data_IF_916339885281
#
_entry.id   IF_916339885281
#
_cell.length_a   1.000
_cell.length_b   1.000
_cell.length_c   1.000
_cell.angle_alpha   90.00
_cell.angle_beta   90.00
_cell.angle_gamma   90.00
#
_symmetry.space_group_name_H-M   'P 1'
#
loop_
_entity.id
_entity.type
_entity.pdbx_description
1 polymer ?
#
# COMPACT_ATOMS: atom_id res chain seq x y z
N UNK A 1 9.19 9.36 -33.18
CA UNK A 1 7.73 8.70 -32.01
C UNK A 1 8.02 7.39 -33.33
N UNK A 2 8.35 6.15 -31.43
CA UNK A 2 8.17 4.80 -32.69
C UNK A 2 7.19 4.20 -32.36
N UNK A 3 6.28 3.58 -33.81
CA UNK A 3 5.18 2.72 -33.76
C UNK A 3 5.21 1.23 -33.35
N UNK A 4 6.35 0.78 -32.01
CA UNK A 4 5.93 -0.22 -31.81
C UNK A 4 4.61 -0.26 -30.62
N UNK A 5 4.57 0.90 -30.23
CA UNK A 5 3.54 1.12 -29.10
C UNK A 5 2.38 1.18 -29.12
N UNK A 6 1.76 0.79 -30.48
CA UNK A 6 0.50 1.08 -31.22
C UNK A 6 -0.08 -0.47 -31.56
N UNK A 7 0.66 -1.68 -31.20
CA UNK A 7 0.72 -3.15 -31.88
C UNK A 7 -0.13 -3.76 -30.54
N UNK A 8 0.00 -3.49 -29.27
CA UNK A 8 -0.17 -4.33 -28.38
C UNK A 8 -1.67 -3.29 -27.91
N UNK A 9 -2.16 -1.99 -27.73
CA UNK A 9 -3.07 -1.33 -27.62
C UNK A 9 -4.00 -1.67 -28.70
N UNK A 10 -3.77 -2.16 -29.92
CA UNK A 10 -4.71 -2.45 -31.25
C UNK A 10 -5.19 -3.85 -30.91
N UNK A 11 -5.28 -5.11 -29.89
CA UNK A 11 -5.48 -6.44 -29.67
C UNK A 11 -7.02 -6.18 -28.44
N UNK A 12 -7.31 -4.83 -27.93
CA UNK A 12 -7.89 -5.12 -26.70
C UNK A 12 -9.04 -3.91 -26.83
N UNK A 13 -10.25 -3.71 -27.77
CA UNK A 13 -11.42 -2.58 -27.71
C UNK A 13 -11.15 -1.83 -26.81
N UNK A 14 -11.66 -2.62 -25.41
CA UNK A 14 -12.13 -2.16 -24.34
C UNK A 14 -10.77 -1.13 -23.88
N UNK A 15 -9.54 -1.48 -23.93
CA UNK A 15 -8.34 -0.34 -23.54
C UNK A 15 -8.11 0.69 -24.37
N UNK A 16 -8.46 0.53 -26.18
CA UNK A 16 -8.36 1.83 -26.79
C UNK A 16 -9.66 2.79 -26.50
N UNK A 17 -10.73 2.15 -26.05
CA UNK A 17 -12.30 2.92 -25.94
C UNK A 17 -11.79 4.20 -24.60
N UNK A 18 -11.07 3.64 -22.91
CA UNK A 18 -10.40 3.58 -22.06
C UNK A 18 -9.17 5.40 -22.56
N UNK A 19 -8.37 4.72 -23.39
CA UNK A 19 -7.49 5.65 -23.93
C UNK A 19 -7.67 6.71 -24.60
N UNK A 20 -8.80 6.71 -25.19
CA UNK A 20 -9.25 7.55 -26.10
C UNK A 20 -10.34 8.86 -25.24
N UNK A 21 -10.68 8.27 -24.43
CA UNK A 21 -11.60 8.89 -23.45
C UNK A 21 -10.72 9.76 -21.83
N UNK A 22 -9.65 9.05 -21.67
CA UNK A 22 -8.54 9.40 -21.29
C UNK A 22 -8.17 10.81 -21.99
N UNK A 23 -7.86 10.79 -22.73
CA UNK A 23 -7.05 11.74 -23.85
C UNK A 23 -8.22 13.01 -24.42
N UNK A 24 -9.46 12.80 -24.21
CA UNK A 24 -10.42 13.25 -24.71
C UNK A 24 -10.90 14.58 -23.27
N UNK A 25 -11.40 15.60 -23.81
CA UNK A 25 -11.58 16.83 -22.59
C UNK A 25 -13.13 16.35 -22.11
N UNK A 26 -13.72 15.76 -22.41
CA UNK A 26 -15.27 14.89 -22.22
C UNK A 26 -15.00 14.03 -20.98
N UNK A 27 -15.95 14.28 -20.17
CA UNK A 27 -15.92 13.58 -19.08
C UNK A 27 -17.25 11.88 -19.00
N UNK A 28 -17.63 12.09 -19.92
CA UNK A 28 -18.34 10.51 -20.59
C UNK A 28 -18.57 10.59 -22.01
N UNK A 29 -17.86 9.13 -22.59
CA UNK A 29 -17.94 8.55 -23.52
C UNK A 29 -19.68 7.95 -23.91
N UNK A 30 -20.67 8.14 -25.01
CA UNK A 30 -21.29 6.81 -25.73
C UNK A 30 -20.66 5.70 -27.06
N UNK A 31 -20.51 4.99 -26.62
CA UNK A 31 -20.59 3.57 -27.30
C UNK A 31 -21.84 3.18 -28.06
N UNK A 32 -21.99 2.90 -29.55
CA UNK A 32 -23.00 2.26 -29.69
C UNK A 32 -22.97 1.80 -30.81
N UNK A 33 -23.85 0.64 -31.50
CA UNK A 33 -23.87 0.29 -32.83
C UNK A 33 -25.51 0.34 -32.83
N UNK A 34 -26.15 1.31 -32.79
CA UNK A 34 -27.54 1.42 -32.87
C UNK A 34 -28.58 0.46 -32.34
N UNK A 35 -27.97 -0.78 -31.83
CA UNK A 35 -28.84 -1.81 -31.20
C UNK A 35 -28.65 -1.69 -29.64
N UNK A 36 -27.04 -1.89 -29.40
CA UNK A 36 -26.90 -1.60 -28.13
C UNK A 36 -26.18 0.06 -27.62
N UNK A 37 -26.33 -0.01 -26.16
CA UNK A 37 -26.05 1.65 -26.36
C UNK A 37 -25.02 1.34 -24.69
N UNK A 38 -24.17 2.08 -24.68
CA UNK A 38 -22.73 1.84 -23.12
C UNK A 38 -22.60 3.47 -23.16
N UNK A 39 -22.92 3.78 -21.93
CA UNK A 39 -22.60 4.90 -21.51
C UNK A 39 -21.09 4.80 -20.48
N UNK A 40 -20.21 5.39 -21.14
CA UNK A 40 -18.89 5.18 -20.36
C UNK A 40 -18.43 6.01 -19.47
N UNK A 41 -18.25 6.60 -18.29
CA UNK A 41 -17.33 7.14 -17.63
C UNK A 41 -16.12 7.92 -18.30
N UNK A 42 -15.49 8.78 -18.18
CA UNK A 42 -14.21 9.16 -18.22
C UNK A 42 -13.62 8.49 -16.88
N UNK A 43 -12.84 7.39 -17.21
CA UNK A 43 -12.30 6.70 -16.28
C UNK A 43 -11.42 7.95 -15.22
N UNK A 44 -11.28 8.12 -14.11
CA UNK A 44 -10.37 8.45 -13.42
C UNK A 44 -9.06 8.05 -13.11
N UNK A 45 -9.42 6.12 -13.02
CA UNK A 45 -8.67 5.22 -13.31
C UNK A 45 -9.06 3.43 -13.34
N UNK A 46 -9.06 3.04 -13.41
CA UNK A 46 -9.55 1.37 -13.52
C UNK A 46 -11.16 1.18 -13.53
N UNK A 47 -11.76 2.05 -13.18
CA UNK A 47 -12.83 1.73 -13.09
C UNK A 47 -14.12 0.93 -14.48
N UNK A 48 -14.96 -0.01 -14.19
CA UNK A 48 -14.88 -0.83 -15.06
C UNK A 48 -16.63 -0.59 -14.97
N UNK A 49 -17.10 0.81 -14.38
CA UNK A 49 -18.14 0.99 -14.90
C UNK A 49 -19.25 1.89 -16.17
N UNK A 50 -19.39 0.63 -16.52
CA UNK A 50 -20.68 1.23 -17.89
C UNK A 50 -21.76 0.72 -17.71
N UNK A 51 -23.01 2.03 -18.08
CA UNK A 51 -24.44 1.28 -18.44
C UNK A 51 -24.85 0.97 -19.48
N UNK A 52 -24.90 -0.65 -19.68
CA UNK A 52 -25.02 -0.95 -20.90
C UNK A 52 -27.01 -0.92 -21.14
N UNK A 53 -27.25 -0.67 -22.12
CA UNK A 53 -29.16 -0.93 -22.30
C UNK A 53 -29.11 -1.77 -23.97
N UNK A 54 -29.61 -2.62 -23.80
CA UNK A 54 -29.81 -3.50 -25.55
C UNK A 54 -31.44 -3.39 -25.71
N UNK A 55 -31.48 -2.04 -26.53
CA UNK A 55 -32.55 -1.44 -26.99
C UNK A 55 -33.56 -2.48 -27.84
N UNK A 56 -32.66 -3.26 -28.75
CA UNK A 56 -33.35 -4.37 -29.43
C UNK A 56 -34.36 -5.66 -28.13
N UNK A 57 -33.63 -5.74 -27.53
CA UNK A 57 -33.82 -7.03 -26.72
C UNK A 57 -35.25 -6.09 -25.52
N UNK A 58 -35.04 -4.55 -25.68
CA UNK A 58 -35.58 -3.35 -24.88
C UNK A 58 -37.33 -3.51 -25.23
N UNK A 59 -36.98 -3.86 -27.33
CA UNK A 59 -38.37 -3.90 -28.35
C UNK A 59 -38.88 -4.63 -28.07
N UNK A 60 -38.46 -5.76 -28.20
CA UNK A 60 -39.08 -7.37 -28.48
C UNK A 60 -39.91 -7.26 -26.91
N UNK A 61 -39.10 -7.19 -26.13
CA UNK A 61 -39.77 -7.81 -24.85
C UNK A 61 -40.82 -6.52 -24.26
N UNK A 62 -40.96 -5.81 -24.74
CA UNK A 62 -41.96 -4.37 -24.83
C UNK A 62 -41.21 -3.59 -23.43
N UNK A 63 -40.32 -3.63 -23.07
CA UNK A 63 -39.95 -3.42 -21.65
C UNK A 63 -40.07 -1.60 -21.56
N UNK A 64 -40.95 -0.89 -21.11
CA UNK A 64 -40.97 0.92 -20.82
C UNK A 64 -39.88 1.06 -19.91
N UNK A 65 -40.04 -0.01 -18.94
CA UNK A 65 -39.23 0.72 -17.62
C UNK A 65 -37.93 1.23 -17.85
N UNK A 66 -36.97 0.31 -18.73
CA UNK A 66 -35.95 0.34 -19.30
C UNK A 66 -35.87 1.06 -20.40
N UNK A 67 -36.91 1.71 -21.40
CA UNK A 67 -36.80 2.17 -22.59
C UNK A 67 -37.41 3.72 -21.94
N UNK A 68 -38.38 3.99 -20.59
CA UNK A 68 -38.22 5.33 -19.88
C UNK A 68 -36.20 5.75 -19.18
N UNK A 69 -35.83 4.73 -19.02
CA UNK A 69 -34.34 4.55 -18.20
C UNK A 69 -33.21 5.25 -19.08
N UNK A 70 -33.36 4.83 -20.80
CA UNK A 70 -32.94 5.29 -21.61
C UNK A 70 -32.99 6.13 -22.03
N UNK A 71 -33.97 6.88 -22.38
CA UNK A 71 -34.66 8.71 -22.66
C UNK A 71 -34.19 9.17 -21.87
N UNK A 72 -34.24 8.62 -20.48
CA UNK A 72 -34.21 10.03 -19.20
C UNK A 72 -32.47 10.48 -19.44
N UNK A 73 -31.38 9.28 -19.27
CA UNK A 73 -30.03 8.91 -19.45
C UNK A 73 -29.49 9.61 -20.46
N UNK A 74 -30.12 9.66 -21.88
CA UNK A 74 -29.56 10.06 -23.02
C UNK A 74 -30.10 11.18 -23.56
N UNK A 75 -30.75 11.49 -22.68
CA UNK A 75 -31.39 13.16 -23.10
C UNK A 75 -30.52 14.23 -22.64
N UNK A 76 -31.34 15.01 -23.43
CA UNK A 76 -30.08 16.30 -23.07
C UNK A 76 -29.46 16.94 -21.57
N UNK A 77 -31.32 16.61 -21.04
CA UNK A 77 -31.44 16.83 -19.19
C UNK A 77 -30.37 15.79 -18.78
N UNK A 78 -30.41 14.49 -19.00
CA UNK A 78 -29.99 13.51 -18.66
C UNK A 78 -28.62 13.86 -18.26
N UNK A 79 -27.89 14.09 -19.55
CA UNK A 79 -26.23 14.39 -19.75
C UNK A 79 -26.06 15.26 -18.82
N UNK A 80 -26.91 16.43 -18.72
CA UNK A 80 -26.14 17.33 -18.30
C UNK A 80 -26.57 17.73 -16.80
N UNK A 81 -27.61 17.36 -16.40
CA UNK A 81 -28.09 17.63 -15.05
C UNK A 81 -28.36 16.05 -14.09
N UNK A 82 -28.55 15.24 -14.55
CA UNK A 82 -28.93 14.20 -13.97
C UNK A 82 -27.60 13.38 -13.29
N UNK A 83 -26.88 12.90 -14.70
CA UNK A 83 -25.35 12.40 -14.14
C UNK A 83 -24.59 13.19 -13.49
N UNK A 84 -24.33 14.59 -13.39
CA UNK A 84 -23.76 14.94 -12.73
C UNK A 84 -24.73 15.31 -10.86
N UNK A 85 -26.24 15.43 -11.16
CA UNK A 85 -26.53 15.00 -9.80
C UNK A 85 -26.70 14.12 -8.88
N UNK A 86 -26.65 12.78 -9.83
CA UNK A 86 -26.54 11.42 -9.27
C UNK A 86 -24.98 11.15 -8.67
N UNK A 87 -23.68 12.09 -8.89
CA UNK A 87 -22.42 12.15 -8.57
C UNK A 87 -22.57 12.47 -7.07
N UNK A 88 -23.03 13.87 -7.22
CA UNK A 88 -23.40 14.58 -5.92
C UNK A 88 -24.35 13.91 -4.88
N UNK A 89 -25.06 13.15 -5.16
CA UNK A 89 -26.15 12.46 -4.33
C UNK A 89 -25.57 11.59 -3.82
N UNK A 90 -24.66 10.67 -4.66
CA UNK A 90 -23.65 9.96 -4.20
C UNK A 90 -23.14 10.27 -2.75
N UNK A 91 -22.32 11.06 -3.19
CA UNK A 91 -21.14 11.77 -2.55
C UNK A 91 -21.98 12.53 -1.13
N UNK A 92 -23.11 12.78 -1.16
CA UNK A 92 -23.97 13.44 0.33
C UNK A 92 -24.65 12.08 1.02
N UNK A 93 -24.73 10.70 0.23
CA UNK A 93 -24.99 9.80 1.12
C UNK A 93 -24.13 9.08 1.77
N UNK A 94 -22.75 9.06 1.08
CA UNK A 94 -21.65 8.68 1.96
C UNK A 94 -20.81 9.37 2.90
N UNK A 95 -20.74 10.87 2.94
CA UNK A 95 -21.14 12.19 4.08
C UNK A 95 -22.03 11.82 4.84
N UNK A 96 -23.22 11.28 4.54
CA UNK A 96 -24.21 11.25 6.25
C UNK A 96 -23.90 9.85 6.72
N UNK A 97 -23.49 9.20 5.83
CA UNK A 97 -23.01 7.54 6.60
C UNK A 97 -22.12 7.89 7.34
N UNK A 98 -20.86 8.44 6.95
CA UNK A 98 -19.69 9.11 7.88
C UNK A 98 -20.38 9.72 9.06
N UNK A 99 -20.66 10.90 8.82
CA UNK A 99 -20.85 11.98 9.32
C UNK A 99 -22.02 11.10 10.74
N UNK A 100 -23.12 10.28 10.57
CA UNK A 100 -24.09 9.77 11.33
C UNK A 100 -22.96 8.10 12.16
N UNK A 101 -22.10 7.85 11.73
CA UNK A 101 -21.09 6.60 12.44
C UNK A 101 -20.46 7.79 13.31
N UNK A 102 -19.64 9.12 12.39
CA UNK A 102 -18.47 9.47 13.12
C UNK A 102 -19.64 10.16 14.48
N UNK A 103 -20.95 10.43 14.53
CA UNK A 103 -21.54 11.06 15.75
C UNK A 103 -21.86 9.58 17.28
N UNK A 104 -21.96 8.46 16.11
CA UNK A 104 -22.00 6.96 17.19
C UNK A 104 -21.00 6.57 17.61
N UNK A 105 -19.36 7.20 17.05
CA UNK A 105 -18.15 6.58 17.53
C UNK A 105 -17.28 7.46 17.96
N UNK A 106 -16.94 7.41 19.67
CA UNK A 106 -15.74 8.16 20.31
C UNK A 106 -14.60 8.29 20.20
N UNK A 107 -13.96 9.31 20.07
CA UNK A 107 -12.61 9.95 19.62
C UNK A 107 -11.89 9.02 20.21
N UNK A 108 -11.75 8.49 20.83
CA UNK A 108 -10.80 8.05 22.33
C UNK A 108 -10.81 6.57 22.73
N UNK A 109 -11.77 5.41 22.06
CA UNK A 109 -11.13 4.19 22.46
C UNK A 109 -9.98 3.52 21.27
N UNK A 110 -9.43 2.33 21.89
CA UNK A 110 -8.47 1.61 20.76
C UNK A 110 -9.73 0.56 20.01
N UNK A 111 -9.78 0.77 18.98
CA UNK A 111 -10.61 0.38 17.92
C UNK A 111 -10.30 -1.45 18.13
N UNK A 112 -11.32 -2.27 17.70
CA UNK A 112 -10.88 -3.64 17.43
C UNK A 112 -10.99 -4.08 15.50
N UNK A 113 -9.76 -4.45 15.13
CA UNK A 113 -9.87 -4.26 13.88
C UNK A 113 -10.85 -5.36 13.17
N UNK A 114 -11.89 -5.88 13.78
CA UNK A 114 -13.08 -6.17 13.41
C UNK A 114 -14.15 -4.93 13.59
N UNK A 115 -14.11 -4.48 14.47
CA UNK A 115 -15.01 -3.20 13.82
C UNK A 115 -14.88 -1.97 12.87
N UNK A 116 -13.55 -2.00 12.29
CA UNK A 116 -12.82 -1.11 11.41
C UNK A 116 -13.42 -1.85 10.46
N UNK A 117 -13.03 -3.10 10.03
CA UNK A 117 -13.53 -3.88 9.03
C UNK A 117 -14.79 -4.09 8.62
N UNK A 118 -15.96 -3.93 9.59
CA UNK A 118 -17.20 -4.12 9.63
C UNK A 118 -17.88 -2.82 9.14
N UNK A 119 -17.05 -2.02 9.68
CA UNK A 119 -17.18 -0.17 8.65
C UNK A 119 -16.98 -0.10 7.50
N UNK A 120 -16.00 -0.78 6.73
CA UNK A 120 -15.43 -1.01 5.80
C UNK A 120 -16.64 -1.71 4.62
N UNK A 121 -16.67 -2.59 5.13
CA UNK A 121 -17.82 -3.92 4.71
C UNK A 121 -19.26 -3.16 4.61
N UNK A 122 -19.92 -2.19 5.24
CA UNK A 122 -21.01 -1.05 5.38
C UNK A 122 -20.50 -0.39 4.00
N UNK A 123 -19.54 0.35 4.16
CA UNK A 123 -19.42 1.28 3.51
C UNK A 123 -19.38 0.60 1.61
N UNK A 124 -18.71 -0.41 1.82
CA UNK A 124 -19.12 -1.14 0.57
C UNK A 124 -20.87 -1.18 -0.27
N UNK A 125 -21.11 -1.90 0.72
CA UNK A 125 -22.72 -2.66 0.61
C UNK A 125 -23.48 -1.20 0.26
N UNK A 126 -23.49 -0.53 1.34
CA UNK A 126 -24.33 0.95 1.32
C UNK A 126 -24.32 1.82 0.32
N UNK A 127 -22.41 2.09 -0.02
CA UNK A 127 -22.65 2.77 -1.42
C UNK A 127 -22.32 1.84 -2.62
N UNK A 128 -22.90 0.95 -2.83
CA UNK A 128 -22.43 -0.23 -3.93
C UNK A 128 -20.78 0.27 -4.37
N UNK A 129 -19.99 0.53 -3.91
CA UNK A 129 -18.59 0.75 -4.18
C UNK A 129 -17.89 -0.71 -4.46
N UNK A 130 -17.04 -0.46 -5.86
CA UNK A 130 -16.49 -1.66 -6.07
C UNK A 130 -14.74 -1.30 -5.11
N UNK A 131 -14.55 -2.24 -4.29
CA UNK A 131 -13.70 -2.33 -3.38
C UNK A 131 -12.67 -2.03 -4.13
N UNK A 132 -11.97 -2.62 -5.44
CA UNK A 132 -10.69 -2.55 -6.20
C UNK A 132 -10.46 -0.74 -6.98
N UNK A 133 -11.81 0.52 -6.22
CA UNK A 133 -11.22 1.80 -6.43
C UNK A 133 -11.96 2.45 -5.27
N UNK A 134 -11.79 1.88 -3.69
CA UNK A 134 -12.06 1.99 -2.70
C UNK A 134 -11.31 3.26 -2.48
N UNK A 135 -9.80 3.38 -2.59
CA UNK A 135 -8.84 4.41 -2.04
C UNK A 135 -9.21 5.59 -2.86
N UNK A 136 -9.97 5.39 -4.13
CA UNK A 136 -9.82 7.03 -4.89
C UNK A 136 -11.37 7.13 -4.39
N UNK A 137 -11.86 6.73 -4.89
CA UNK A 137 -13.70 7.07 -3.62
C UNK A 137 -13.11 7.66 -2.95
N UNK A 138 -12.72 7.01 -1.63
CA UNK A 138 -12.67 7.80 -0.31
C UNK A 138 -11.18 8.89 -0.34
N UNK A 139 -10.73 8.98 -1.29
CA UNK A 139 -9.67 10.19 -1.25
C UNK A 139 -10.62 11.09 -2.18
N UNK A 140 -11.18 11.07 -2.98
CA UNK A 140 -11.93 12.15 -3.76
C UNK A 140 -13.38 12.42 -2.81
N UNK A 141 -13.61 11.90 -2.21
CA UNK A 141 -14.75 12.13 -1.05
C UNK A 141 -14.99 12.72 -0.12
N UNK A 142 -13.46 12.23 0.96
CA UNK A 142 -13.48 12.82 2.09
C UNK A 142 -11.41 14.00 2.13
N UNK A 143 -11.03 14.34 1.26
CA UNK A 143 -9.74 15.15 1.23
C UNK A 143 -10.26 16.55 0.45
N UNK A 144 -11.46 16.35 0.46
CA UNK A 144 -11.65 18.38 -0.63
C UNK A 144 -10.91 18.63 -1.19
N UNK A 145 -10.63 18.49 -2.48
CA UNK A 145 -9.51 19.82 -3.69
C UNK A 145 -8.56 19.81 -3.28
N UNK A 146 -7.94 18.91 -3.44
CA UNK A 146 -6.63 18.76 -3.72
C UNK A 146 -6.50 17.82 -5.51
N UNK A 147 -6.03 18.46 -6.05
CA UNK A 147 -5.92 17.83 -7.63
C UNK A 147 -5.55 16.24 -7.27
N UNK A 148 -5.50 15.70 -7.87
CA UNK A 148 -5.19 14.53 -8.06
C UNK A 148 -3.56 14.67 -8.58
N UNK A 149 -2.75 14.82 -8.22
CA UNK A 149 -1.55 15.02 -8.94
C UNK A 149 -1.30 13.19 -9.33
N UNK A 150 -1.35 13.15 -10.40
CA UNK A 150 -0.58 11.79 -10.76
C UNK A 150 0.50 11.73 -10.76
N UNK A 151 1.19 10.43 -10.08
CA UNK A 151 2.47 10.21 -9.87
C UNK A 151 3.09 10.60 -11.08
N UNK A 152 3.91 11.15 -11.48
CA UNK A 152 4.89 11.04 -12.68
C UNK A 152 6.22 10.33 -12.53
N UNK A 153 5.98 8.84 -12.39
CA UNK A 153 6.90 7.87 -12.47
C UNK A 153 8.37 7.86 -13.10
N UNK A 154 8.29 9.27 -14.04
CA UNK A 154 9.64 9.51 -14.47
C UNK A 154 10.64 10.28 -13.13
N UNK A 155 9.72 10.58 -12.61
CA UNK A 155 10.47 11.59 -11.49
C UNK A 155 10.42 11.19 -9.87
N UNK A 156 9.38 10.17 -10.37
CA UNK A 156 9.86 8.87 -8.39
C UNK A 156 11.23 8.11 -8.59
N UNK A 157 11.11 7.67 -10.05
CA UNK A 157 12.09 6.46 -10.36
C UNK A 157 12.94 6.94 -10.74
N UNK A 158 13.97 6.33 -10.44
CA UNK A 158 15.66 6.51 -10.90
C UNK A 158 15.56 5.63 -12.88
N UNK A 159 16.04 6.40 -13.12
CA UNK A 159 15.63 5.59 -14.91
C UNK A 159 16.11 4.77 -15.13
N UNK A 160 15.64 3.67 -14.75
CA UNK A 160 16.17 1.82 -15.08
C UNK A 160 15.69 1.63 -16.97
N UNK A 161 16.90 1.10 -17.10
CA UNK A 161 17.27 1.02 -18.15
C UNK A 161 16.75 -0.60 -18.29
N UNK A 162 16.52 -1.73 -17.17
CA UNK A 162 16.56 -3.13 -16.90
C UNK A 162 15.53 -3.30 -16.24
N UNK A 163 14.65 -4.59 -15.93
CA UNK A 163 13.69 -4.86 -15.13
C UNK A 163 14.67 -4.95 -13.83
N UNK A 164 15.49 -5.97 -13.48
CA UNK A 164 16.42 -5.90 -12.73
C UNK A 164 16.90 -4.36 -11.80
N UNK A 165 17.32 -3.34 -12.70
CA UNK A 165 17.53 -1.82 -11.80
C UNK A 165 15.93 -1.63 -11.63
N UNK A 166 15.31 -2.00 -12.15
CA UNK A 166 13.47 -1.52 -11.66
C UNK A 166 13.27 -1.48 -10.78
N UNK A 167 13.22 -3.25 -10.23
CA UNK A 167 12.56 -4.30 -9.17
C UNK A 167 13.84 -4.05 -7.71
N UNK A 168 14.92 -3.70 -8.03
CA UNK A 168 15.61 -3.58 -7.25
C UNK A 168 15.67 -2.18 -6.32
N UNK A 169 14.65 -1.35 -6.99
CA UNK A 169 14.51 -0.19 -6.24
C UNK A 169 13.37 -0.23 -4.96
N UNK A 170 13.83 0.23 -3.75
CA UNK A 170 12.33 0.47 -2.58
C UNK A 170 11.98 1.93 -2.34
N UNK A 171 10.92 1.66 -1.99
CA UNK A 171 10.14 3.31 -2.26
C UNK A 171 9.34 3.43 -0.69
N UNK A 172 9.83 4.24 -0.19
CA UNK A 172 9.03 4.29 1.31
C UNK A 172 7.77 5.24 0.70
N UNK A 173 6.83 5.30 1.33
CA UNK A 173 5.69 5.85 1.31
C UNK A 173 5.07 6.48 2.79
N UNK A 174 5.81 7.38 3.25
CA UNK A 174 5.04 7.94 4.29
C UNK A 174 3.53 8.21 5.02
N UNK A 175 3.13 8.95 3.88
CA UNK A 175 1.66 9.01 4.54
C UNK A 175 0.70 8.33 2.98
N UNK A 176 0.27 6.77 2.89
CA UNK A 176 -0.05 6.50 1.70
C UNK A 176 -1.99 6.91 2.01
N UNK A 177 -2.26 7.52 3.20
CA UNK A 177 -3.59 7.59 2.98
C UNK A 177 -4.71 6.45 2.64
N UNK A 178 -5.87 6.73 1.76
CA UNK A 178 -6.31 5.63 1.16
C UNK A 178 -5.59 4.84 0.88
N UNK A 179 -4.32 4.75 -0.17
CA UNK A 179 -3.96 4.40 -0.53
C UNK A 179 -4.00 4.79 -2.32
N UNK A 180 -4.37 5.86 -2.85
CA UNK A 180 -4.34 6.24 -4.52
C UNK A 180 -2.98 6.32 -5.03
N UNK A 181 -1.93 6.89 -4.17
CA UNK A 181 -0.39 6.61 -4.57
C UNK A 181 -0.24 5.07 -4.52
N UNK A 182 -0.63 4.36 -3.97
CA UNK A 182 -0.34 2.94 -3.92
C UNK A 182 -0.52 2.19 -5.04
N UNK A 183 -1.54 2.49 -5.35
CA UNK A 183 -2.29 1.66 -6.39
C UNK A 183 -1.70 2.81 -8.02
N UNK A 184 -1.74 3.79 -8.17
CA UNK A 184 -0.72 4.41 -9.27
C UNK A 184 0.76 3.82 -8.91
N UNK A 185 1.83 3.82 -8.06
CA UNK A 185 2.80 3.09 -7.91
C UNK A 185 3.09 1.66 -8.19
N UNK A 186 1.71 0.85 -8.23
CA UNK A 186 1.96 -0.37 -8.87
C UNK A 186 1.56 -0.54 -9.86
N UNK A 187 0.44 -0.30 -10.61
CA UNK A 187 0.02 -0.03 -11.99
C UNK A 187 1.48 0.56 -12.82
N UNK A 188 1.99 1.65 -12.29
CA UNK A 188 3.35 1.91 -13.45
C UNK A 188 4.34 1.38 -12.98
N UNK A 189 4.27 0.83 -12.19
CA UNK A 189 5.77 -0.15 -12.00
C UNK A 189 5.67 -1.62 -12.97
N UNK A 190 4.43 -1.96 -12.73
CA UNK A 190 3.89 -3.41 -13.53
C UNK A 190 4.07 -2.56 -14.70
N UNK A 191 3.69 -1.82 -15.11
CA UNK A 191 4.31 -1.13 -16.81
C UNK A 191 5.04 -1.05 -17.40
N UNK A 192 6.20 -0.31 -16.34
CA UNK A 192 7.30 0.09 -17.23
C UNK A 192 8.34 -1.27 -17.11
N UNK A 193 7.76 -2.36 -15.85
CA UNK A 193 8.59 -3.53 -15.94
C UNK A 193 8.10 -4.55 -17.23
N UNK A 194 6.84 -4.28 -17.82
CA UNK A 194 6.80 -5.27 -19.22
C UNK A 194 7.59 -4.63 -20.28
N UNK A 195 7.97 -3.55 -20.21
CA UNK A 195 8.67 -2.87 -21.03
C UNK A 195 9.97 -2.49 -21.28
N UNK A 196 10.52 -3.10 -20.09
CA UNK A 196 11.95 -2.93 -19.40
C UNK A 196 12.43 -4.58 -20.12
N UNK A 197 13.98 -4.69 -20.96
CA UNK A 197 14.47 -5.65 -20.87
C UNK A 197 14.91 -6.15 -19.86
N UNK A 198 15.93 -7.22 -19.69
CA UNK A 198 16.53 -8.14 -18.78
C UNK A 198 18.12 -7.47 -19.15
N UNK A 199 18.96 -7.09 -18.01
CA UNK A 199 19.99 -6.33 -18.20
C UNK A 199 20.90 -8.05 -19.15
N UNK A 200 20.36 -9.20 -18.36
CA UNK A 200 21.20 -10.57 -19.29
C UNK A 200 19.83 -11.42 -19.30
N UNK A 201 19.66 -11.99 -20.56
CA UNK A 201 18.47 -12.22 -21.13
C UNK A 201 18.65 -13.98 -20.51
N UNK A 202 19.81 -14.82 -19.65
CA UNK A 202 19.91 -15.76 -18.85
C UNK A 202 19.58 -15.30 -17.57
N UNK A 203 19.35 -14.60 -17.04
CA UNK A 203 19.22 -14.10 -15.73
C UNK A 203 17.60 -14.01 -15.97
N UNK A 204 16.43 -15.00 -16.74
CA UNK A 204 15.26 -14.44 -16.81
C UNK A 204 14.75 -14.78 -15.64
N UNK A 205 13.74 -14.38 -15.22
CA UNK A 205 12.81 -14.60 -13.52
C UNK A 205 11.28 -14.52 -14.29
N UNK A 206 10.96 -15.71 -14.08
CA UNK A 206 9.76 -16.98 -14.66
C UNK A 206 8.55 -15.45 -13.59
N UNK A 207 8.20 -15.60 -12.73
CA UNK A 207 8.54 -14.96 -11.74
C UNK A 207 7.54 -13.09 -12.03
N UNK A 208 8.62 -12.61 -12.71
CA UNK A 208 8.38 -11.14 -13.23
C UNK A 208 7.33 -10.86 -14.68
N UNK A 209 7.63 -11.85 -14.91
CA UNK A 209 6.35 -12.26 -16.12
C UNK A 209 5.23 -12.65 -15.67
N UNK A 210 5.01 -13.45 -15.07
CA UNK A 210 3.60 -13.66 -14.37
C UNK A 210 3.20 -12.62 -13.65
N UNK A 211 1.95 -12.30 -14.14
CA UNK A 211 0.93 -10.73 -13.37
C UNK A 211 1.09 -10.98 -11.97
N UNK A 212 0.62 -11.76 -11.67
CA UNK A 212 0.29 -11.87 -10.09
C UNK A 212 1.66 -12.29 -8.88
N UNK A 213 2.61 -12.98 -9.35
CA UNK A 213 3.64 -12.62 -8.66
C UNK A 213 4.63 -11.18 -8.85
N UNK A 214 4.26 -10.83 -9.89
CA UNK A 214 5.28 -9.81 -10.29
C UNK A 214 4.60 -8.83 -9.32
N UNK A 215 3.20 -8.46 -9.05
CA UNK A 215 2.01 -7.81 -8.44
C UNK A 215 2.54 -7.64 -7.07
N UNK A 216 2.76 -9.50 -6.69
CA UNK A 216 3.22 -9.45 -5.56
C UNK A 216 4.37 -9.36 -4.71
N UNK A 217 5.27 -8.99 -5.70
CA UNK A 217 6.90 -8.96 -5.60
C UNK A 217 6.99 -7.60 -5.43
N UNK A 218 6.48 -6.37 -6.23
CA UNK A 218 6.55 -4.83 -6.38
C UNK A 218 5.46 -4.85 -5.05
N UNK A 219 4.48 -5.20 -4.45
CA UNK A 219 3.74 -4.88 -3.46
C UNK A 219 4.67 -5.24 -1.96
N UNK A 220 4.91 -6.66 -2.28
CA UNK A 220 5.80 -7.21 -1.34
C UNK A 220 7.82 -6.72 -0.90
N UNK A 221 8.21 -6.31 -1.96
CA UNK A 221 9.44 -6.25 -1.62
C UNK A 221 9.75 -5.07 -1.99
N UNK A 222 9.40 -3.73 -3.30
CA UNK A 222 9.47 -2.42 -3.25
C UNK A 222 8.75 -1.59 -2.96
N UNK A 223 7.92 -1.76 -2.34
CA UNK A 223 7.26 -0.57 -1.46
C UNK A 223 6.87 -0.72 0.05
N UNK A 224 6.93 0.06 0.41
CA UNK A 224 6.96 0.09 2.26
C UNK A 224 6.19 0.99 2.44
N UNK A 225 5.05 1.15 3.29
CA UNK A 225 4.29 2.36 3.81
C UNK A 225 4.27 2.53 5.61
N UNK A 226 4.41 3.72 5.75
CA UNK A 226 3.28 4.08 6.78
C UNK A 226 1.81 4.84 7.36
N UNK A 227 1.11 4.28 7.98
CA UNK A 227 -0.02 5.16 8.01
C UNK A 227 -0.64 4.90 9.54
N UNK A 228 -0.67 6.38 9.99
CA UNK A 228 -1.42 6.71 11.14
C UNK A 228 -3.11 5.92 11.35
N UNK A 229 -3.73 6.60 10.39
CA UNK A 229 -4.81 6.31 10.22
C UNK A 229 -5.70 4.65 9.94
N UNK A 230 -5.75 3.77 11.16
CA UNK A 230 -6.23 2.53 10.70
C UNK A 230 -6.96 2.26 9.69
N UNK A 231 -8.29 2.97 9.72
CA UNK A 231 -9.08 2.97 8.65
C UNK A 231 -8.82 3.37 7.44
N UNK A 232 -7.48 4.19 7.02
CA UNK A 232 -7.10 4.44 5.76
C UNK A 232 -6.14 3.17 5.55
N UNK A 233 -5.67 2.70 6.36
CA UNK A 233 -4.52 1.27 6.06
C UNK A 233 -5.67 0.41 5.99
N UNK A 234 -6.59 0.01 6.22
CA UNK A 234 -7.67 -1.11 5.90
C UNK A 234 -8.47 -1.17 4.56
N UNK A 235 -8.57 0.36 3.85
CA UNK A 235 -8.98 0.74 2.92
C UNK A 235 -7.86 0.51 1.94
N UNK A 236 -6.65 0.98 1.98
CA UNK A 236 -5.08 0.77 1.08
C UNK A 236 -5.60 -0.90 1.25
N UNK A 237 -5.48 -1.96 2.45
CA UNK A 237 -5.17 -3.10 2.30
C UNK A 237 -6.50 -3.81 1.57
N UNK A 238 -7.57 -3.18 1.40
CA UNK A 238 -8.88 -3.72 1.04
C UNK A 238 -8.85 -3.80 -1.00
N UNK A 239 -8.48 -2.56 -0.93
CA UNK A 239 -8.25 -2.09 -2.42
C UNK A 239 -6.97 -3.03 -3.01
N UNK A 240 -6.02 -3.16 -2.16
CA UNK A 240 -5.08 -4.09 -2.89
C UNK A 240 -5.51 -5.26 -3.30
N UNK A 241 -6.18 -6.08 -1.89
CA UNK A 241 -7.12 -7.28 -2.03
C UNK A 241 -7.57 -7.67 -3.19
N UNK A 242 -8.51 -6.87 -3.22
CA UNK A 242 -9.57 -6.73 -4.58
C UNK A 242 -8.74 -6.27 -6.04
N UNK A 243 -8.32 -5.23 -5.87
CA UNK A 243 -7.98 -5.00 -7.53
C UNK A 243 -6.33 -5.89 -7.52
N UNK A 244 -5.64 -6.25 -7.25
CA UNK A 244 -4.51 -7.39 -7.63
C UNK A 244 -4.21 -8.33 -6.82
N UNK A 245 -5.30 -9.25 -5.77
CA UNK A 245 -4.76 -10.28 -5.06
C UNK A 245 -4.14 -10.60 -4.28
N UNK A 246 -2.92 -9.22 -4.01
CA UNK A 246 -2.38 -9.41 -2.99
C UNK A 246 -2.47 -8.35 -1.74
N UNK A 247 -1.36 -8.77 -0.45
CA UNK A 247 -1.72 -7.95 0.54
C UNK A 247 -0.21 -7.14 0.81
N UNK A 248 -0.99 -5.81 1.23
CA UNK A 248 0.77 -4.89 1.00
C UNK A 248 1.31 -4.91 3.13
N UNK A 249 2.03 -6.41 2.35
CA UNK A 249 2.46 -6.51 3.73
C UNK A 249 3.46 -5.59 4.39
N UNK A 250 3.99 -4.32 3.47
CA UNK A 250 5.36 -3.92 4.43
C UNK A 250 4.19 -2.61 4.87
N UNK A 251 2.99 -2.45 4.56
CA UNK A 251 2.20 -1.23 5.00
C UNK A 251 1.53 -1.42 6.22
N UNK A 252 2.47 -0.67 7.29
CA UNK A 252 2.12 -0.55 8.84
C UNK A 252 1.13 0.47 9.20
N UNK A 253 0.77 0.19 10.49
CA UNK A 253 0.24 0.87 10.82
C UNK A 253 1.28 1.94 12.19
N UNK A 254 1.69 3.24 11.98
CA UNK A 254 2.75 3.39 12.56
C UNK A 254 2.31 5.42 12.51
N UNK A 255 3.34 6.12 13.45
CA UNK A 255 3.27 7.40 13.11
C UNK A 255 4.62 7.35 12.53
N UNK A 256 4.43 8.41 10.75
CA UNK A 256 5.84 8.51 10.14
C UNK A 256 6.86 9.83 10.90
N UNK A 257 6.28 10.02 11.69
CA UNK A 257 7.13 10.97 12.24
C UNK A 257 8.10 10.34 13.75
N UNK A 258 7.93 8.94 13.94
CA UNK A 258 8.30 8.92 15.33
C UNK A 258 8.96 7.36 14.69
N UNK A 259 10.23 7.67 13.96
CA UNK A 259 10.78 6.39 13.10
C UNK A 259 12.44 6.58 13.39
N UNK A 260 13.04 5.76 13.97
CA UNK A 260 14.82 5.63 13.73
C UNK A 260 15.22 4.55 12.77
N UNK A 261 16.20 5.23 11.71
CA UNK A 261 16.94 4.31 11.34
C UNK A 261 17.59 3.41 12.01
N UNK A 262 18.05 1.97 11.40
CA UNK A 262 18.98 1.50 12.09
C UNK A 262 20.65 1.93 11.99
N UNK A 263 21.27 3.01 11.17
CA UNK A 263 22.07 3.43 11.20
C UNK A 263 22.78 4.51 11.95
N UNK A 264 21.38 4.65 12.91
CA UNK A 264 21.51 5.60 14.42
C UNK A 264 22.21 4.94 15.23
N UNK A 265 22.16 3.77 15.29
CA UNK A 265 22.51 3.21 16.32
C UNK A 265 24.04 2.76 16.84
N UNK A 266 24.71 2.42 15.27
CA UNK A 266 26.54 3.32 14.92
C UNK A 266 26.65 4.29 15.44
N UNK A 267 26.09 5.65 15.72
CA UNK A 267 26.14 6.49 15.97
C UNK A 267 26.42 7.03 17.50
N UNK A 268 25.37 5.96 18.58
CA UNK A 268 25.29 5.86 19.60
C UNK A 268 26.80 5.10 20.30
N UNK A 269 27.22 4.32 19.52
CA UNK A 269 27.96 3.52 19.91
C UNK A 269 29.42 4.70 20.42
N UNK A 270 29.71 5.35 18.70
CA UNK A 270 30.76 5.99 18.26
C UNK A 270 31.02 6.93 19.37
N UNK A 271 29.63 7.66 20.17
CA UNK A 271 29.43 8.90 21.00
C UNK A 271 30.28 8.81 22.25
N UNK A 272 29.98 7.59 22.96
CA UNK A 272 30.61 6.87 24.03
C UNK A 272 32.02 6.66 24.16
N UNK A 273 32.60 6.21 23.77
CA UNK A 273 34.75 6.22 22.95
C UNK A 273 35.06 5.33 23.82
N UNK A 274 34.37 4.05 24.49
CA UNK A 274 34.98 3.42 25.30
C UNK A 274 34.60 1.46 24.55
N UNK A 275 35.96 1.02 24.01
CA UNK A 275 35.52 -0.04 23.35
C UNK A 275 35.22 -0.77 24.65
N UNK A 276 34.34 -1.43 24.76
CA UNK A 276 34.58 -2.68 25.97
C UNK A 276 35.09 -3.73 25.57
N UNK A 277 36.23 -4.20 25.66
CA UNK A 277 36.69 -5.31 26.23
C UNK A 277 36.23 -6.79 26.21
N UNK A 278 35.19 -6.43 26.53
CA UNK A 278 33.95 -7.56 27.31
C UNK A 278 33.01 -7.82 26.53
N UNK A 279 32.30 -7.01 25.35
CA UNK A 279 31.46 -7.19 24.54
C UNK A 279 31.47 -7.30 23.45
N UNK A 280 30.90 -7.93 22.62
CA UNK A 280 30.41 -7.88 21.34
C UNK A 280 30.17 -6.35 20.84
N UNK A 281 31.53 -6.06 19.57
CA UNK A 281 31.26 -4.61 19.21
C UNK A 281 29.87 -5.01 18.12
N UNK A 282 29.12 -3.60 18.11
CA UNK A 282 27.97 -3.21 18.03
C UNK A 282 27.88 -2.99 16.58
N UNK A 283 28.57 -2.82 15.79
CA UNK A 283 28.73 -2.95 14.51
C UNK A 283 29.36 -4.10 13.90
N UNK A 284 29.70 -5.22 14.86
CA UNK A 284 29.85 -6.39 14.27
C UNK A 284 28.79 -7.24 14.32
N UNK A 285 28.41 -7.04 15.46
CA UNK A 285 26.36 -7.65 15.69
C UNK A 285 25.81 -7.08 14.98
N UNK A 286 25.73 -6.17 14.22
CA UNK A 286 24.74 -5.67 13.07
C UNK A 286 25.24 -5.56 11.43
N UNK A 287 26.80 -6.39 11.47
CA UNK A 287 26.97 -6.73 10.30
C UNK A 287 26.71 -8.30 10.04
N UNK A 288 26.33 -8.67 11.26
CA UNK A 288 26.46 -10.32 11.87
C UNK A 288 24.52 -10.28 11.16
N UNK A 289 23.68 -9.44 11.74
CA UNK A 289 22.56 -9.44 11.26
C UNK A 289 22.22 -9.41 9.78
N UNK A 290 23.08 -8.54 8.67
CA UNK A 290 22.95 -8.06 7.62
C UNK A 290 23.11 -9.60 6.98
N UNK A 291 24.30 -10.29 7.79
CA UNK A 291 25.10 -11.37 7.03
C UNK A 291 23.87 -12.47 7.07
N UNK A 292 23.18 -12.83 8.24
CA UNK A 292 22.25 -13.65 8.29
C UNK A 292 20.89 -13.50 7.51
N UNK A 293 20.66 -12.27 7.12
CA UNK A 293 19.67 -11.92 6.33
C UNK A 293 20.08 -11.92 4.64
N UNK A 294 21.32 -11.68 4.32
CA UNK A 294 21.55 -12.06 3.38
C UNK A 294 21.24 -13.61 2.68
N UNK A 295 22.07 -14.34 3.91
CA UNK A 295 22.23 -15.86 3.71
C UNK A 295 20.38 -16.23 3.47
N UNK A 296 19.52 -16.05 4.46
CA UNK A 296 18.48 -16.29 4.41
C UNK A 296 17.28 -15.78 2.93
N UNK A 297 17.59 -15.06 2.38
CA UNK A 297 17.11 -14.61 1.18
C UNK A 297 18.04 -14.96 0.24
N UNK A 298 19.15 -15.56 -0.01
CA UNK A 298 19.48 -16.66 -0.73
C UNK A 298 19.17 -17.85 -1.13
N UNK A 299 17.84 -18.34 -0.07
CA UNK A 299 17.63 -19.77 -0.20
C UNK A 299 16.83 -19.90 -0.64
N UNK A 300 16.11 -21.09 -1.38
CA UNK A 300 15.24 -21.26 -2.28
C UNK A 300 14.24 -21.50 -1.66
N UNK A 301 12.64 -21.36 -1.49
CA UNK A 301 11.55 -22.11 -1.12
C UNK A 301 11.51 -23.11 -1.68
N UNK A 302 11.82 -23.49 -2.52
CA UNK A 302 11.43 -24.77 -3.57
C UNK A 302 12.43 -26.11 -3.16
N UNK A 303 13.81 -25.69 -2.38
CA UNK A 303 14.82 -27.18 -1.78
C UNK A 303 13.66 -27.77 -0.48
N UNK A 304 13.65 -28.20 0.04
CA UNK A 304 13.01 -28.71 1.22
C UNK A 304 14.69 -28.78 2.39
N UNK A 305 15.60 -29.03 2.09
CA UNK A 305 16.88 -29.06 2.83
C UNK A 305 17.12 -27.38 2.93
N UNK A 306 16.91 -26.43 1.99
CA UNK A 306 16.94 -25.38 2.16
C UNK A 306 16.33 -24.34 3.11
N UNK A 307 15.03 -24.86 3.28
CA UNK A 307 13.49 -24.68 3.67
C UNK A 307 14.24 -24.70 5.15
N UNK A 308 14.54 -25.43 5.73
CA UNK A 308 14.85 -25.63 7.27
C UNK A 308 16.05 -24.89 7.67
N UNK A 309 16.61 -24.51 6.96
CA UNK A 309 17.70 -23.82 7.11
C UNK A 309 17.28 -22.31 7.09
N UNK A 310 16.66 -22.05 5.88
CA UNK A 310 16.15 -20.95 6.19
C UNK A 310 14.71 -20.50 7.61
N UNK A 311 14.06 -21.29 8.21
CA UNK A 311 13.11 -21.37 8.35
C UNK A 311 14.46 -21.50 10.04
N UNK A 312 15.70 -22.08 10.36
CA UNK A 312 16.36 -22.20 11.43
C UNK A 312 16.57 -20.80 11.32
N UNK A 313 17.28 -19.74 10.89
CA UNK A 313 17.72 -18.55 9.93
C UNK A 313 16.72 -17.50 10.54
N UNK A 314 15.34 -17.64 9.79
CA UNK A 314 14.53 -16.33 10.46
C UNK A 314 14.18 -16.32 11.90
N UNK A 315 14.47 -17.78 12.70
CA UNK A 315 14.34 -18.02 14.18
C UNK A 315 15.25 -17.00 14.82
N UNK A 316 16.40 -16.99 14.07
CA UNK A 316 17.65 -16.02 14.82
C UNK A 316 17.38 -14.64 14.16
N UNK A 317 17.09 -14.10 12.40
CA UNK A 317 16.65 -13.36 12.73
C UNK A 317 15.14 -12.17 13.69
N UNK A 318 14.20 -13.36 13.88
CA UNK A 318 13.24 -12.21 14.63
C UNK A 318 13.73 -12.18 15.87
N UNK A 319 14.79 -13.09 16.48
CA UNK A 319 15.01 -12.88 17.99
C UNK A 319 16.12 -11.31 17.56
N UNK A 320 16.93 -11.17 17.03
CA UNK A 320 17.57 -10.02 16.69
C UNK A 320 16.99 -9.11 16.65
N UNK A 321 15.62 -8.94 15.55
CA UNK A 321 15.29 -8.08 15.35
C UNK A 321 14.20 -7.51 16.22
N UNK A 322 14.00 -8.42 17.00
CA UNK A 322 12.86 -7.59 19.12
C UNK A 322 13.86 -7.18 19.35
N UNK A 323 15.33 -7.78 19.58
CA UNK A 323 16.16 -6.64 20.98
C UNK A 323 16.21 -5.65 19.83
N UNK A 324 17.07 -4.96 18.53
CA UNK A 324 17.12 -3.66 18.15
C UNK A 324 15.80 -3.19 18.11
N UNK A 325 14.92 -3.62 17.95
CA UNK A 325 13.37 -2.62 17.93
C UNK A 325 13.19 -2.10 19.45
N UNK A 326 13.97 -3.34 21.04
CA UNK A 326 13.39 -3.25 21.54
C UNK A 326 14.49 -1.53 22.02
N UNK A 327 15.79 -1.64 21.44
CA UNK A 327 16.62 -0.40 21.60
C UNK A 327 16.43 0.65 20.81
N UNK A 328 15.83 0.57 19.76
CA UNK A 328 15.27 1.91 19.08
C UNK A 328 14.01 2.77 19.49
N UNK A 329 13.15 1.86 20.25
CA UNK A 329 12.01 1.97 20.82
C UNK A 329 12.63 2.74 22.37
N UNK A 330 13.36 2.33 22.84
CA UNK A 330 14.10 3.04 24.40
C UNK A 330 14.44 4.78 23.58
N UNK A 331 15.08 4.11 22.54
CA UNK A 331 16.30 5.69 21.85
C UNK A 331 15.27 6.49 21.67
N UNK A 332 14.46 6.46 20.64
CA UNK A 332 12.92 7.34 20.55
C UNK A 332 12.48 7.93 22.24
N UNK A 333 12.47 7.10 22.94
CA UNK A 333 11.44 7.21 24.28
C UNK A 333 12.39 8.22 25.28
N UNK A 334 13.80 8.66 24.80
CA UNK A 334 14.10 8.71 26.06
C UNK A 334 14.63 10.12 25.33
N UNK A 335 14.77 10.85 23.51
CA UNK A 335 14.62 11.90 22.97
C UNK A 335 13.45 12.51 22.72
N UNK A 336 12.07 11.79 22.59
CA UNK A 336 11.14 12.56 22.66
C UNK A 336 10.27 12.82 23.68
N UNK A 337 10.41 11.96 24.64
CA UNK A 337 9.45 11.58 26.02
C UNK A 337 10.36 11.79 27.08
N UNK A 338 11.52 11.52 27.29
CA UNK A 338 12.22 11.59 28.56
C UNK A 338 12.64 10.88 29.32
N UNK A 339 11.67 9.57 29.14
CA UNK A 339 10.74 8.42 30.08
C UNK A 339 12.14 7.37 30.34
N UNK A 340 13.34 7.77 29.45
CA UNK A 340 14.04 6.15 29.63
C UNK A 340 15.52 7.58 29.75
N UNK A 341 16.17 6.93 30.90
CA UNK A 341 18.05 7.17 31.11
C UNK A 341 18.80 6.81 30.12
N UNK A 342 19.81 7.56 29.22
CA UNK A 342 20.62 7.08 28.07
C UNK A 342 21.50 6.18 28.28
N UNK A 343 21.77 5.77 29.50
CA UNK A 343 22.77 4.55 30.45
C UNK A 343 21.81 3.69 30.14
N UNK A 344 20.57 2.94 30.38
CA UNK A 344 19.82 2.25 29.60
C UNK A 344 20.17 1.80 28.05
N UNK A 345 20.11 2.89 27.31
CA UNK A 345 20.01 2.30 26.07
C UNK A 345 20.95 1.85 25.57
N UNK A 346 22.39 2.84 25.86
CA UNK A 346 23.79 2.18 25.62
C UNK A 346 23.42 0.46 26.36
N UNK A 347 23.45 -0.05 27.94
CA UNK A 347 23.51 -0.95 28.30
C UNK A 347 22.61 -2.53 27.13
N UNK A 348 21.60 -1.88 26.65
CA UNK A 348 20.94 -2.65 25.59
C UNK A 348 21.69 -3.14 24.31
N UNK A 349 22.32 -1.69 24.05
CA UNK A 349 22.79 -1.81 22.78
C UNK A 349 24.04 -2.92 22.85
N UNK A 350 24.87 -2.75 24.07
CA UNK A 350 26.54 -3.62 24.25
C UNK A 350 26.07 -4.99 24.77
N UNK A 351 24.53 -4.95 24.75
CA UNK A 351 24.41 -6.85 25.25
C UNK A 351 23.18 -7.26 24.04
N UNK A 352 23.57 -6.89 22.45
CA UNK A 352 22.97 -6.87 21.89
C UNK A 352 23.29 -8.64 21.89
N UNK A 353 24.02 -8.97 21.51
CA UNK A 353 24.67 -10.64 20.98
C UNK A 353 24.46 -11.24 21.97
N UNK A 354 23.62 -10.79 23.59
CA UNK A 354 24.14 -11.78 24.64
C UNK A 354 22.70 -12.85 24.85
N UNK A 355 22.56 -13.77 25.44
CA UNK A 355 21.99 -14.75 25.44
C UNK A 355 20.47 -14.37 25.71
N UNK A 356 19.42 -15.11 25.22
CA UNK A 356 18.38 -14.85 25.66
C UNK A 356 17.79 -14.28 26.88
N UNK A 357 18.18 -15.41 27.75
CA UNK A 357 18.09 -14.63 29.17
C UNK A 357 18.06 -13.81 29.43
N UNK A 358 19.08 -13.32 29.08
CA UNK A 358 19.64 -11.54 29.92
C UNK A 358 17.97 -10.51 29.13
N UNK A 359 18.08 -11.08 27.94
CA UNK A 359 16.69 -9.63 27.37
C UNK A 359 15.51 -10.16 28.34
N UNK A 360 15.04 -11.40 28.34
CA UNK A 360 13.87 -11.91 28.96
C UNK A 360 13.46 -10.98 30.15
N UNK A 361 14.85 -11.06 30.74
CA UNK A 361 15.39 -10.00 32.58
C UNK A 361 14.97 -8.59 32.06
N UNK A 362 15.48 -8.38 31.18
CA UNK A 362 15.27 -7.00 31.03
C UNK A 362 14.28 -6.28 30.14
N UNK A 363 13.48 -7.64 29.67
CA UNK A 363 11.92 -6.51 29.26
C UNK A 363 11.19 -7.31 30.22
N UNK A 364 11.19 -7.91 31.24
CA UNK A 364 10.64 -7.71 32.83
C UNK A 364 10.54 -6.19 33.32
N UNK A 365 11.69 -5.37 33.23
CA UNK A 365 11.96 -4.08 33.84
C UNK A 365 10.76 -3.11 33.65
N UNK A 366 10.42 -2.65 34.54
CA UNK A 366 9.09 -1.47 34.28
C UNK A 366 9.53 -0.56 33.52
N UNK A 367 10.58 -0.09 33.44
CA UNK A 367 10.72 1.05 32.16
C UNK A 367 10.87 0.62 31.05
N UNK A 368 11.22 -0.45 30.85
CA UNK A 368 11.11 -1.40 29.13
C UNK A 368 9.54 -1.56 28.75
N UNK A 369 9.07 -1.70 29.32
CA UNK A 369 7.21 -1.75 29.65
C UNK A 369 7.11 -0.90 29.28
N UNK A 370 7.13 0.13 30.01
CA UNK A 370 6.49 1.73 29.44
C UNK A 370 6.69 2.26 28.24
N UNK A 371 8.21 1.72 27.78
CA UNK A 371 8.62 1.87 26.61
C UNK A 371 7.87 1.16 25.84
N UNK A 372 7.74 -0.07 25.67
CA UNK A 372 6.71 -0.90 25.01
C UNK A 372 5.07 0.07 24.67
N UNK A 373 4.66 0.33 25.63
CA UNK A 373 3.32 1.05 25.79
C UNK A 373 3.35 2.06 25.24
N UNK A 374 4.55 2.86 25.01
CA UNK A 374 4.65 4.33 24.83
C UNK A 374 4.63 3.96 23.06
N UNK A 375 5.81 2.80 22.87
CA UNK A 375 5.44 2.47 21.36
C UNK A 375 4.61 2.22 20.88
N UNK A 376 3.45 1.20 21.53
CA UNK A 376 2.46 1.04 21.01
C UNK A 376 1.33 1.60 20.70
N UNK A 377 1.40 2.55 21.67
CA UNK A 377 0.29 3.38 21.61
C UNK A 377 0.47 5.00 20.65
N UNK A 378 1.94 5.07 20.50
CA UNK A 378 2.47 6.30 19.92
C UNK A 378 2.73 5.65 18.09
N UNK A 379 3.15 4.50 17.82
CA UNK A 379 3.10 3.72 16.96
C UNK A 379 4.61 4.13 16.10
N UNK A 380 5.33 3.52 17.35
CA UNK A 380 6.93 4.07 16.65
C UNK A 380 6.63 3.00 15.48
N UNK A 381 8.07 3.24 14.69
CA UNK A 381 8.60 3.11 13.44
C UNK A 381 9.29 3.22 13.28
N UNK A 382 10.04 1.57 13.01
CA UNK A 382 11.97 1.63 12.70
C UNK A 382 11.95 1.04 11.07
N UNK A 383 13.28 1.84 10.52
CA UNK A 383 13.41 1.06 9.02
C UNK A 383 15.16 0.34 9.35
#
# INVERSE_FOLDING_TARGET
MSGYFLEFERRIPFYQLLYLLKKSPVKWGILTNGARWILVKRPVLLEKRFIEIDLEGVWELRDRDTFRLFSVIFSPRGLKELLPELEERERHSILGLIRKEQNLWPTSAPRTDDEITRFVDGLLRECDLNASNLSEVCLHLLVRGERKEEIRMEKVLPPAQTKEALLSTRILDMTPNFGAHFVQLVDGISYLCSNLPYKDPSKFVPEWEEERSLLDHITGSMLFGIERSELSLEILRRTSKARYGVDPRNYKKGDPLLGVPLASLLRLEEEERQPSLFFENVKEALNRFIDLRRQALLLSDRIKEELAVKEGLEGRLRLMEERIRDILDAYLATYFFRDVERGHVLELLLHLGDAESFWQKEREKEWLKRVKAISKKRGFFHM
#
